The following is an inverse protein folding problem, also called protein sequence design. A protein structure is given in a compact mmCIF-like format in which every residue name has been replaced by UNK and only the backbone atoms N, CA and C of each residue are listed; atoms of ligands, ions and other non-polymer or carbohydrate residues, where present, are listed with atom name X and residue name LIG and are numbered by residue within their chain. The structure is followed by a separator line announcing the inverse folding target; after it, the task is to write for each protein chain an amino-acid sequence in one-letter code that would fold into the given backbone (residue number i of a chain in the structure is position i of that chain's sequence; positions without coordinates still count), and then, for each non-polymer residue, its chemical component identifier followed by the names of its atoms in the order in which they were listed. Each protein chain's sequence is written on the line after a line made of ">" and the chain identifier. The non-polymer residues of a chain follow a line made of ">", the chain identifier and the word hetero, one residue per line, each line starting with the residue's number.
data_IF_577724835199
#
_entry.id   IF_577724835199
#
_cell.length_a   1.000
_cell.length_b   1.000
_cell.length_c   1.000
_cell.angle_alpha   90.00
_cell.angle_beta   90.00
_cell.angle_gamma   90.00
#
_symmetry.space_group_name_H-M   'P 1'
#
loop_
_entity.id
_entity.type
_entity.pdbx_description
1 polymer ?
#
# COMPACT_ATOMS: atom_id res chain seq x y z
N UNK A 1 -16.97 15.14 -1.89
CA UNK A 1 -16.93 14.41 -2.87
C UNK A 1 -15.32 13.90 -3.11
N UNK A 2 -15.22 12.52 -3.35
CA UNK A 2 -13.86 12.09 -4.00
C UNK A 2 -13.18 12.11 -5.28
N UNK A 3 -12.22 13.05 -5.42
CA UNK A 3 -11.61 13.59 -6.58
C UNK A 3 -10.80 11.90 -7.25
N UNK A 4 -11.08 11.97 -9.05
CA UNK A 4 -10.04 10.80 -9.43
C UNK A 4 -9.47 11.42 -10.71
N UNK A 5 -8.01 10.76 -11.06
CA UNK A 5 -7.86 11.15 -11.86
C UNK A 5 -7.39 9.75 -13.06
N UNK A 6 -7.16 10.22 -14.32
CA UNK A 6 -7.06 9.11 -15.50
C UNK A 6 -5.74 8.73 -15.26
N UNK A 7 -4.90 7.82 -14.81
CA UNK A 7 -3.01 7.21 -14.95
C UNK A 7 -2.77 6.62 -16.28
N UNK A 8 -1.90 6.59 -16.74
CA UNK A 8 -1.78 6.12 -18.13
C UNK A 8 -0.82 4.60 -17.47
N UNK A 9 -1.88 3.16 -18.00
CA UNK A 9 -1.13 2.05 -17.79
C UNK A 9 0.47 1.64 -18.66
N UNK A 10 1.18 1.87 -17.86
CA UNK A 10 2.75 1.05 -19.01
C UNK A 10 1.98 0.08 -19.31
N UNK A 11 2.77 -0.11 -20.63
CA UNK A 11 2.65 -0.85 -21.85
C UNK A 11 3.48 -1.64 -22.07
N UNK A 12 3.43 -2.89 -21.38
CA UNK A 12 4.35 -3.92 -21.12
C UNK A 12 4.23 -4.93 -22.13
N UNK A 13 3.37 -4.97 -22.86
CA UNK A 13 3.37 -5.87 -23.83
C UNK A 13 3.69 -5.06 -25.07
N UNK A 14 4.02 -3.83 -25.34
CA UNK A 14 4.77 -3.27 -26.26
C UNK A 14 3.73 -3.02 -27.25
N UNK A 15 2.45 -2.89 -27.19
CA UNK A 15 1.49 -3.16 -28.39
C UNK A 15 1.21 -1.56 -28.87
N UNK A 16 1.26 -0.35 -28.30
CA UNK A 16 1.66 1.01 -28.98
C UNK A 16 0.44 1.55 -28.36
N UNK A 17 -0.39 0.69 -27.20
CA UNK A 17 -1.90 1.37 -27.05
C UNK A 17 -1.21 2.18 -26.01
N UNK A 18 -2.00 3.08 -25.77
CA UNK A 18 -2.15 4.44 -24.86
C UNK A 18 -3.38 3.71 -23.93
N UNK A 19 -3.37 3.02 -23.06
CA UNK A 19 -4.77 3.08 -21.88
C UNK A 19 -4.85 3.66 -20.60
N UNK A 20 -5.41 4.22 -20.40
CA UNK A 20 -5.21 5.08 -19.01
C UNK A 20 -6.61 4.34 -18.15
N UNK A 21 -6.39 4.28 -16.61
CA UNK A 21 -7.32 3.75 -15.19
C UNK A 21 -7.81 4.59 -14.70
N UNK A 22 -8.82 4.92 -13.99
CA UNK A 22 -8.89 5.70 -12.96
C UNK A 22 -8.02 5.73 -11.69
N UNK A 23 -7.86 6.82 -10.94
CA UNK A 23 -7.09 6.51 -9.94
C UNK A 23 -7.59 7.50 -8.66
N UNK A 24 -7.69 7.11 -7.76
CA UNK A 24 -8.07 8.10 -6.61
C UNK A 24 -7.08 9.40 -6.57
N UNK A 25 -7.27 10.70 -6.75
CA UNK A 25 -6.45 11.68 -6.26
C UNK A 25 -6.50 11.58 -4.81
N UNK A 26 -5.47 10.99 -3.74
CA UNK A 26 -5.67 10.87 -2.14
C UNK A 26 -5.05 12.31 -2.23
N UNK A 27 -5.81 12.42 -0.82
CA UNK A 27 -5.37 14.05 -0.21
C UNK A 27 -4.48 13.77 0.85
N UNK A 28 -4.79 12.28 2.08
CA UNK A 28 -4.02 12.76 3.25
C UNK A 28 -4.75 11.18 3.40
N UNK A 29 -4.18 10.84 4.65
CA UNK A 29 -4.62 9.43 5.15
C UNK A 29 -5.40 9.74 6.36
N UNK A 30 -6.39 9.60 7.07
CA UNK A 30 -6.69 9.71 7.84
C UNK A 30 -6.25 8.81 9.09
N UNK A 31 -6.12 9.66 10.44
CA UNK A 31 -5.20 8.98 11.71
C UNK A 31 -6.17 8.06 12.60
N UNK A 32 -5.39 7.44 13.06
CA UNK A 32 -6.35 6.94 14.33
C UNK A 32 -7.34 7.58 15.37
N UNK A 33 -6.67 8.45 15.72
CA UNK A 33 -7.10 9.38 16.11
C UNK A 33 -8.52 9.82 15.83
N UNK A 34 -8.35 10.42 14.65
CA UNK A 34 -9.97 10.46 13.43
C UNK A 34 -10.92 9.71 13.36
N UNK A 35 -10.39 8.76 12.98
CA UNK A 35 -11.06 7.72 13.12
C UNK A 35 -11.88 7.37 14.54
N UNK A 36 -11.42 7.14 15.60
CA UNK A 36 -11.88 6.96 16.81
C UNK A 36 -12.64 8.37 17.18
N UNK A 37 -12.37 9.14 16.85
CA UNK A 37 -13.20 10.12 17.20
C UNK A 37 -14.64 10.12 16.40
N UNK A 38 -14.62 9.73 14.77
CA UNK A 38 -15.57 9.37 13.93
C UNK A 38 -16.80 7.65 15.07
N UNK A 39 -15.83 7.45 15.12
CA UNK A 39 -16.76 5.93 16.21
C UNK A 39 -16.81 6.39 17.65
N UNK A 40 -16.83 7.13 18.20
CA UNK A 40 -16.91 8.26 19.49
C UNK A 40 -18.19 8.88 19.14
N UNK A 41 -18.48 9.62 18.42
CA UNK A 41 -19.62 10.41 17.74
C UNK A 41 -20.86 9.63 17.66
N UNK A 42 -21.09 8.21 17.00
CA UNK A 42 -22.01 7.54 17.15
C UNK A 42 -22.08 6.61 18.03
N UNK A 43 -21.39 6.26 18.53
CA UNK A 43 -21.26 4.63 19.62
C UNK A 43 -21.38 4.80 20.39
N UNK A 44 -21.08 6.32 21.52
CA UNK A 44 -21.18 6.81 22.59
C UNK A 44 -19.52 6.20 23.84
N UNK A 45 -18.88 5.21 22.91
CA UNK A 45 -17.92 5.33 23.72
C UNK A 45 -16.90 6.45 23.33
N UNK A 46 -15.60 6.19 24.34
CA UNK A 46 -14.38 7.53 24.61
C UNK A 46 -13.82 7.49 23.25
N UNK A 47 -13.62 8.54 23.12
CA UNK A 47 -12.16 8.21 21.53
C UNK A 47 -10.71 7.52 22.52
N UNK A 48 -10.60 8.05 23.52
CA UNK A 48 -9.78 7.35 23.90
C UNK A 48 -9.49 5.90 24.47
N UNK A 49 -11.14 5.08 24.71
CA UNK A 49 -11.17 3.59 24.79
C UNK A 49 -11.02 2.83 23.42
N UNK A 50 -11.45 3.69 22.06
CA UNK A 50 -12.07 3.45 21.37
C UNK A 50 -10.33 3.05 20.61
N UNK A 51 -9.79 4.31 20.67
CA UNK A 51 -7.79 3.98 20.03
C UNK A 51 -7.61 2.78 21.29
N UNK A 52 -7.23 3.00 22.25
CA UNK A 52 -6.95 1.72 23.40
C UNK A 52 -7.40 0.45 22.37
N UNK A 53 -8.56 0.07 22.56
CA UNK A 53 -9.33 -1.08 21.84
C UNK A 53 -8.80 -1.35 20.19
N UNK A 54 -8.16 -0.38 19.15
CA UNK A 54 -7.55 -0.85 18.19
C UNK A 54 -6.30 -1.03 18.18
N UNK A 55 -5.80 -0.05 19.09
CA UNK A 55 -4.05 -0.57 19.79
C UNK A 55 -3.69 -2.39 19.69
N UNK A 56 -4.64 -2.15 21.55
CA UNK A 56 -5.03 -3.75 21.58
C UNK A 56 -5.18 -5.18 20.53
N UNK A 57 -6.00 -4.43 19.70
CA UNK A 57 -6.09 -5.38 18.46
C UNK A 57 -5.10 -5.95 17.50
N UNK A 58 -4.50 -5.07 17.28
CA UNK A 58 -3.36 -5.17 16.43
C UNK A 58 -2.22 -5.78 16.74
N UNK A 59 -2.24 -5.64 18.70
CA UNK A 59 -1.42 -6.77 19.07
C UNK A 59 -1.50 -7.95 18.67
N UNK A 60 -2.68 -8.34 19.26
CA UNK A 60 -3.32 -9.74 19.49
C UNK A 60 -3.53 -10.01 17.97
N UNK A 61 -3.66 -9.31 16.76
CA UNK A 61 -3.51 -9.87 15.69
C UNK A 61 -2.19 -10.15 15.65
N UNK A 62 -1.26 -9.60 15.57
CA UNK A 62 0.35 -10.11 15.41
C UNK A 62 0.39 -11.84 15.90
N UNK A 63 0.24 -11.44 17.54
CA UNK A 63 0.31 -12.90 18.21
C UNK A 63 -0.82 -14.27 17.37
N UNK A 64 -1.56 -13.92 17.11
CA UNK A 64 -2.46 -14.83 16.86
C UNK A 64 -1.57 -15.45 15.16
N UNK A 65 -1.43 -14.15 14.44
CA UNK A 65 -0.65 -14.36 12.83
C UNK A 65 0.67 -14.86 13.12
N UNK A 66 1.50 -14.61 14.49
CA UNK A 66 2.53 -15.56 14.73
C UNK A 66 2.35 -16.76 14.63
N UNK A 67 1.87 -17.50 14.86
CA UNK A 67 0.96 -18.86 15.46
C UNK A 67 0.48 -19.11 14.05
N UNK A 68 0.54 -18.79 12.95
CA UNK A 68 0.37 -18.88 11.43
C UNK A 68 -0.98 -18.98 11.09
N UNK A 69 -2.00 -18.60 12.06
CA UNK A 69 -3.48 -18.48 11.81
C UNK A 69 -3.54 -17.10 11.14
N UNK A 70 -5.13 -16.72 10.21
CA UNK A 70 -5.52 -15.63 9.68
C UNK A 70 -6.28 -15.31 10.52
N UNK A 71 -6.11 -13.63 10.58
CA UNK A 71 -7.32 -12.97 11.36
C UNK A 71 -8.49 -12.70 10.46
N UNK A 72 -9.75 -12.68 10.64
CA UNK A 72 -10.75 -12.79 9.83
C UNK A 72 -11.48 -11.40 11.54
N UNK A 73 -11.83 -10.23 10.67
CA UNK A 73 -12.87 -9.36 11.18
C UNK A 73 -13.87 -9.08 9.88
N UNK A 74 -15.36 -9.46 10.89
CA UNK A 74 -16.29 -9.52 10.07
C UNK A 74 -16.75 -7.97 9.51
N UNK A 75 -16.95 -7.57 8.52
CA UNK A 75 -17.22 -6.03 7.68
C UNK A 75 -16.12 -5.52 7.47
N UNK A 76 -14.72 -5.94 7.86
CA UNK A 76 -13.67 -5.45 7.43
C UNK A 76 -13.04 -6.62 6.65
N UNK A 77 -12.46 -7.34 6.56
CA UNK A 77 -11.86 -8.47 5.94
C UNK A 77 -10.62 -9.16 6.69
N UNK A 78 -9.96 -10.31 5.79
CA UNK A 78 -9.20 -11.02 6.40
C UNK A 78 -7.49 -10.79 6.31
N UNK A 79 -7.11 -11.01 7.17
CA UNK A 79 -5.40 -10.67 7.23
C UNK A 79 -4.87 -12.28 7.44
N UNK A 80 -4.18 -12.52 6.46
CA UNK A 80 -3.00 -13.75 6.60
C UNK A 80 -1.50 -13.50 5.98
N UNK A 81 -0.58 -13.98 7.30
CA UNK A 81 1.03 -13.50 7.30
C UNK A 81 1.34 -14.31 5.97
N UNK A 82 2.48 -14.10 5.38
CA UNK A 82 3.37 -15.11 4.21
C UNK A 82 4.29 -14.46 5.00
N UNK A 83 5.20 -15.36 4.35
CA UNK A 83 6.76 -15.51 4.78
C UNK A 83 7.53 -15.61 3.59
N UNK A 84 8.81 -14.75 3.66
CA UNK A 84 9.59 -14.76 2.88
C UNK A 84 11.04 -15.46 3.20
N UNK A 85 12.11 -15.35 2.11
CA UNK A 85 13.15 -15.89 2.81
C UNK A 85 14.14 -15.07 2.58
N UNK A 86 14.94 -14.64 3.63
CA UNK A 86 16.09 -13.67 3.24
C UNK A 86 17.14 -13.73 2.21
N UNK A 87 17.18 -12.27 2.00
CA UNK A 87 17.83 -12.16 0.38
C UNK A 87 19.20 -12.87 0.11
N UNK A 88 20.30 -13.35 1.36
CA UNK A 88 21.23 -13.93 1.29
C UNK A 88 20.84 -15.31 0.96
N UNK A 89 19.67 -15.79 1.00
CA UNK A 89 19.39 -17.33 0.80
C UNK A 89 18.66 -17.47 -0.59
N UNK A 90 19.64 -18.59 -1.40
CA UNK A 90 18.54 -18.89 -2.69
C UNK A 90 17.18 -19.88 -2.21
N UNK A 91 16.46 -20.03 -3.02
CA UNK A 91 15.22 -20.81 -3.12
C UNK A 91 15.37 -22.31 -3.10
N UNK A 92 14.83 -23.00 -2.27
CA UNK A 92 14.89 -23.94 -2.31
C UNK A 92 14.36 -25.15 -3.75
N UNK A 93 15.21 -25.85 -4.27
CA UNK A 93 14.46 -26.62 -5.69
C UNK A 93 13.65 -27.38 -5.29
N UNK A 94 12.71 -27.94 -6.03
CA UNK A 94 11.40 -28.91 -5.89
C UNK A 94 12.25 -30.66 -6.56
N UNK A 95 13.24 -30.41 -6.65
CA UNK A 95 13.97 -31.82 -7.26
C UNK A 95 14.05 -32.56 -5.98
N UNK A 96 13.95 -34.27 -5.80
CA UNK A 96 14.20 -34.91 -5.15
C UNK A 96 15.99 -34.82 -4.66
N UNK A 97 16.59 -34.27 -3.40
CA UNK A 97 17.80 -34.55 -2.91
C UNK A 97 18.02 -32.80 -3.15
N UNK A 98 17.85 -31.52 -3.38
CA UNK A 98 17.73 -30.51 -3.05
C UNK A 98 17.84 -30.25 -1.64
N UNK A 99 19.10 -28.95 -1.66
CA UNK A 99 19.27 -28.40 0.12
C UNK A 99 17.84 -27.84 0.81
N UNK A 100 17.35 -28.58 1.63
CA UNK A 100 16.23 -28.00 2.53
C UNK A 100 16.79 -26.71 3.41
N UNK A 101 16.13 -25.86 3.07
CA UNK A 101 15.97 -24.43 4.15
C UNK A 101 15.47 -24.64 5.54
N UNK A 102 16.08 -24.02 6.35
CA UNK A 102 15.98 -24.44 7.94
C UNK A 102 14.79 -23.02 7.86
N UNK A 103 14.41 -22.87 9.22
CA UNK A 103 13.56 -21.80 10.00
C UNK A 103 14.32 -20.80 10.03
N UNK A 104 15.44 -20.99 10.44
CA UNK A 104 16.18 -19.25 10.47
C UNK A 104 16.79 -18.60 9.18
N UNK A 105 16.63 -19.32 7.61
CA UNK A 105 16.26 -18.83 6.85
C UNK A 105 15.28 -17.80 6.51
N UNK A 106 14.19 -18.08 6.94
CA UNK A 106 12.31 -17.52 6.92
C UNK A 106 12.25 -16.84 7.79
N UNK A 107 11.43 -15.48 7.08
CA UNK A 107 10.78 -14.47 8.04
C UNK A 107 9.42 -14.44 7.64
N UNK A 108 8.97 -13.40 8.12
CA UNK A 108 7.25 -12.86 7.93
C UNK A 108 7.55 -11.77 7.16
N UNK A 109 7.33 -11.78 5.88
CA UNK A 109 7.82 -10.92 4.54
C UNK A 109 6.20 -9.88 4.69
N UNK A 110 5.25 -10.55 4.70
CA UNK A 110 4.18 -9.16 4.28
C UNK A 110 3.35 -9.75 5.25
N UNK A 111 2.10 -8.87 5.44
CA UNK A 111 0.27 -9.57 5.83
C UNK A 111 -0.10 -8.94 4.58
N UNK A 112 -0.78 -9.77 3.98
CA UNK A 112 -1.85 -9.94 2.87
C UNK A 112 -3.39 -9.40 3.17
N UNK A 113 -3.66 -8.68 2.50
CA UNK A 113 -5.23 -8.21 3.57
C UNK A 113 -6.51 -8.37 2.30
N UNK A 114 -7.31 -8.90 2.65
CA UNK A 114 -8.53 -9.43 1.63
C UNK A 114 -9.77 -8.73 1.82
N UNK A 115 -10.64 -7.52 1.36
CA UNK A 115 -11.43 -6.49 1.71
C UNK A 115 -12.53 -7.75 2.00
N UNK A 116 -13.22 -7.57 2.94
CA UNK A 116 -15.38 -8.01 2.80
C UNK A 116 -15.83 -7.43 2.35
N UNK A 117 -16.42 -8.58 1.41
CA UNK A 117 -17.41 -7.76 0.30
C UNK A 117 -18.70 -6.54 0.82
N UNK A 118 -18.73 -6.79 2.58
CA UNK A 118 -19.94 -5.52 2.80
C UNK A 118 -18.91 -4.21 3.11
N UNK A 119 -17.97 -4.53 3.37
CA UNK A 119 -16.80 -3.27 3.66
C UNK A 119 -16.54 -2.56 1.55
N UNK A 120 -16.73 -3.18 1.32
CA UNK A 120 -16.46 -2.83 -0.19
C UNK A 120 -17.69 -2.38 -0.82
N UNK A 121 -19.09 -3.03 -0.62
CA UNK A 121 -20.56 -2.41 -0.91
C UNK A 121 -20.79 -0.95 -0.13
N UNK A 122 -19.76 -0.94 1.07
CA UNK A 122 -20.27 0.30 1.56
C UNK A 122 -19.55 1.17 1.27
N UNK A 123 -18.50 1.35 0.96
CA UNK A 123 -17.59 2.19 0.05
C UNK A 123 -18.23 2.50 -1.46
N UNK A 124 -18.85 1.36 -1.58
CA UNK A 124 -19.19 2.18 -3.19
C UNK A 124 -20.46 2.73 -3.13
N UNK A 125 -21.46 2.60 -1.87
CA UNK A 125 -22.96 2.96 -1.98
C UNK A 125 -22.86 4.81 -1.23
N UNK A 126 -21.45 5.10 -0.45
CA UNK A 126 -20.95 6.27 -0.50
C UNK A 126 -20.33 6.96 -0.75
N UNK A 127 -19.57 6.39 -1.74
CA UNK A 127 -18.59 7.20 -2.93
C UNK A 127 -19.14 8.19 -3.85
N UNK A 128 -19.22 9.15 -3.92
CA UNK A 128 -19.59 9.90 -4.89
C UNK A 128 -18.30 10.64 -5.67
N UNK A 129 -17.79 10.48 -6.88
CA UNK A 129 -17.28 10.15 -7.57
C UNK A 129 -16.80 11.80 -8.90
N UNK A 130 -15.90 12.28 -8.81
CA UNK A 130 -15.52 13.88 -9.40
C UNK A 130 -14.44 13.47 -10.12
N UNK A 131 -14.04 13.73 -11.74
CA UNK A 131 -12.88 13.91 -12.10
C UNK A 131 -12.47 15.08 -11.88
N UNK A 132 -11.10 14.94 -11.64
CA UNK A 132 -10.37 16.54 -11.17
C UNK A 132 -9.81 16.68 -12.43
N UNK A 133 -9.85 18.24 -12.37
CA UNK A 133 -10.06 19.18 -13.19
C UNK A 133 -8.60 19.29 -13.37
N UNK A 134 -7.24 18.85 -12.59
CA UNK A 134 -6.06 18.78 -12.92
C UNK A 134 -5.12 17.45 -12.71
N UNK A 135 -4.16 17.01 -12.95
CA UNK A 135 -3.65 16.38 -13.04
C UNK A 135 -2.26 16.28 -12.08
N UNK A 136 -2.29 15.50 -10.99
CA UNK A 136 -1.17 15.47 -10.11
C UNK A 136 0.17 15.33 -10.66
N UNK A 137 0.52 16.22 -10.59
CA UNK A 137 2.16 16.45 -11.03
C UNK A 137 2.78 15.28 -10.26
N UNK A 138 3.51 14.37 -11.58
CA UNK A 138 4.43 13.14 -10.63
C UNK A 138 5.64 14.63 -10.39
N UNK A 139 5.48 14.18 -8.51
CA UNK A 139 6.67 14.88 -7.83
C UNK A 139 8.28 14.71 -7.70
N UNK A 140 8.26 13.50 -8.82
CA UNK A 140 9.79 13.13 -9.14
C UNK A 140 10.00 13.56 -10.51
N UNK A 141 9.25 14.06 -11.50
CA UNK A 141 8.99 14.85 -13.13
C UNK A 141 9.01 16.17 -13.01
N UNK A 142 9.81 17.06 -12.06
CA UNK A 142 9.22 18.82 -13.18
C UNK A 142 10.21 19.08 -13.66
N UNK A 143 10.90 18.18 -14.55
CA UNK A 143 11.93 18.37 -15.37
C UNK A 143 11.92 16.93 -16.90
N UNK A 144 11.60 17.10 -18.07
CA UNK A 144 11.62 16.64 -19.01
C UNK A 144 12.79 15.69 -19.04
N UNK A 145 13.37 14.36 -19.45
CA UNK A 145 14.62 13.79 -19.51
C UNK A 145 15.50 14.52 -20.03
N UNK A 146 15.31 15.78 -20.99
CA UNK A 146 16.30 16.65 -21.46
C UNK A 146 16.18 17.98 -20.93
N UNK A 147 15.56 18.57 -19.91
CA UNK A 147 15.87 19.20 -18.91
C UNK A 147 16.63 18.88 -17.72
N UNK A 148 16.23 17.84 -17.51
CA UNK A 148 17.20 16.53 -16.70
C UNK A 148 18.88 17.15 -16.82
N UNK A 149 19.15 16.65 -18.03
CA UNK A 149 19.97 16.07 -18.82
C UNK A 149 20.89 17.88 -18.71
N UNK A 150 20.10 18.67 -19.84
CA UNK A 150 20.60 20.21 -19.21
C UNK A 150 21.31 20.58 -17.91
N UNK A 151 20.25 20.12 -16.85
CA UNK A 151 20.66 20.71 -15.62
C UNK A 151 22.17 19.86 -15.29
N UNK A 152 22.33 18.55 -15.47
CA UNK A 152 23.18 17.50 -15.29
C UNK A 152 24.75 17.95 -15.64
N UNK A 153 24.34 18.17 -16.81
CA UNK A 153 25.42 18.97 -17.84
C UNK A 153 26.30 20.43 -17.00
N UNK A 154 25.17 21.53 -17.14
CA UNK A 154 24.88 22.51 -16.22
C UNK A 154 25.86 22.77 -14.97
N UNK A 155 25.79 21.66 -14.10
CA UNK A 155 26.26 21.37 -12.94
C UNK A 155 27.47 20.40 -12.92
N UNK A 156 27.68 19.42 -13.38
CA UNK A 156 29.29 19.26 -14.17
C UNK A 156 30.02 20.22 -14.33
N UNK A 157 29.17 21.46 -15.44
CA UNK A 157 29.99 22.55 -16.15
C UNK A 157 30.89 23.14 -14.45
N UNK A 158 29.59 23.56 -14.13
CA UNK A 158 29.67 24.33 -12.64
C UNK A 158 30.82 24.02 -11.99
N UNK A 159 30.56 22.85 -11.45
CA UNK A 159 31.88 22.04 -10.30
C UNK A 159 32.89 21.69 -11.27
N UNK A 160 33.57 20.82 -12.62
CA UNK A 160 34.50 20.46 -12.89
C UNK A 160 35.75 21.69 -12.85
N UNK A 161 36.07 21.68 -11.17
CA UNK A 161 37.21 22.35 -11.25
C UNK A 161 37.80 21.42 -9.79
N UNK A 162 38.65 20.26 -10.43
CA UNK A 162 40.00 20.19 -10.19
C UNK A 162 40.99 19.60 -11.16
#
# INVERSE_FOLDING_TARGET
>A
MAKYIMEEMPDLQNTGKRITYPKFARVDNASIKELAQRVGDVSGFSPGDIEGILLQTSIEMAHIMAEGRSVKIDGIGTFTASLALYKDKEREGAEEGSEHRNAQSIYVGNVNFRVDKIMLRRINERCRLERASWKKQRSSQKFTPEQRLKLALKYLDEHSFL
#
